data_IF_667703902511
#
_entry.id   IF_667703902511
#
_cell.length_a   1.000
_cell.length_b   1.000
_cell.length_c   1.000
_cell.angle_alpha   90.00
_cell.angle_beta   90.00
_cell.angle_gamma   90.00
#
_symmetry.space_group_name_H-M   'P 1'
#
loop_
_entity.id
_entity.type
_entity.pdbx_description
1 polymer ?
#
# COMPACT_ATOMS: atom_id res chain seq x y z
N UNK A 1 -17.22 6.94 8.12
CA UNK A 1 -16.04 6.35 7.43
C UNK A 1 -16.12 7.15 5.83
N UNK A 2 -15.13 7.23 5.89
CA UNK A 2 -14.91 7.55 4.33
C UNK A 2 -14.59 6.49 3.59
N UNK A 3 -14.38 6.31 2.53
CA UNK A 3 -15.13 4.88 1.39
C UNK A 3 -15.54 3.73 2.15
N UNK A 4 -16.65 3.48 3.07
CA UNK A 4 -17.58 3.12 3.23
C UNK A 4 -18.80 2.65 2.30
N UNK A 5 -19.26 3.90 1.39
CA UNK A 5 -19.83 3.56 0.29
C UNK A 5 -19.04 4.36 -0.95
N UNK A 6 -19.06 2.99 -2.17
CA UNK A 6 -18.19 3.52 -3.19
C UNK A 6 -19.12 3.01 -4.76
N UNK A 7 -20.52 2.79 -4.15
CA UNK A 7 -21.10 2.79 -5.00
C UNK A 7 -22.81 3.30 -4.68
N UNK A 8 -23.45 3.24 -5.19
CA UNK A 8 -25.10 3.88 -5.56
C UNK A 8 -25.96 3.50 -6.47
N UNK A 9 -26.51 2.35 -5.59
CA UNK A 9 -27.95 1.42 -6.09
C UNK A 9 -29.11 2.29 -6.16
N UNK A 10 -29.24 3.42 -6.81
CA UNK A 10 -30.33 4.29 -6.91
C UNK A 10 -31.04 4.18 -7.83
N UNK A 11 -32.44 4.08 -7.79
CA UNK A 11 -33.35 3.89 -9.65
C UNK A 11 -33.83 5.34 -10.10
N UNK A 12 -32.21 5.88 -10.78
CA UNK A 12 -31.53 7.70 -11.06
C UNK A 12 -33.11 7.71 -12.23
N UNK A 13 -33.99 8.89 -12.42
CA UNK A 13 -34.76 8.96 -13.52
C UNK A 13 -33.42 10.38 -14.18
N UNK A 14 -32.78 9.96 -15.35
CA UNK A 14 -32.38 10.99 -16.16
C UNK A 14 -33.41 11.80 -17.07
N UNK A 15 -33.78 13.38 -16.46
CA UNK A 15 -34.27 14.06 -17.16
C UNK A 15 -33.37 15.01 -18.11
N UNK A 16 -33.21 14.62 -19.78
CA UNK A 16 -32.59 15.56 -20.30
C UNK A 16 -32.38 14.68 -21.81
N UNK A 17 -31.59 15.25 -22.76
CA UNK A 17 -31.42 14.65 -24.07
C UNK A 17 -31.12 13.63 -24.40
N UNK A 18 -31.63 12.90 -25.52
CA UNK A 18 -30.69 11.06 -25.40
C UNK A 18 -29.19 11.20 -25.57
N UNK A 19 -29.07 12.16 -25.78
CA UNK A 19 -27.25 12.09 -25.81
C UNK A 19 -26.77 12.71 -24.74
N UNK A 20 -27.22 13.59 -23.62
CA UNK A 20 -27.00 13.51 -22.44
C UNK A 20 -27.32 12.21 -21.43
N UNK A 21 -28.21 11.57 -21.41
CA UNK A 21 -28.28 10.69 -20.65
C UNK A 21 -27.26 9.24 -21.14
N UNK A 22 -26.80 9.25 -22.23
CA UNK A 22 -25.76 8.06 -23.00
C UNK A 22 -24.40 8.63 -22.15
N UNK A 23 -24.31 10.07 -22.14
CA UNK A 23 -22.73 10.49 -21.52
C UNK A 23 -22.60 10.08 -20.08
N UNK A 24 -24.33 10.58 -19.24
CA UNK A 24 -24.49 10.07 -17.51
C UNK A 24 -24.35 8.64 -17.58
N UNK A 25 -24.85 7.84 -18.15
CA UNK A 25 -24.50 6.55 -17.67
C UNK A 25 -23.42 5.73 -18.17
N UNK A 26 -22.62 6.56 -18.98
CA UNK A 26 -20.92 6.16 -19.80
C UNK A 26 -19.95 7.11 -18.63
N UNK A 27 -20.64 8.04 -17.59
CA UNK A 27 -19.54 8.43 -16.43
C UNK A 27 -20.15 7.74 -14.88
N UNK A 28 -21.31 7.01 -15.05
CA UNK A 28 -21.65 6.33 -14.18
C UNK A 28 -21.02 4.99 -14.08
N UNK A 29 -20.56 4.71 -14.72
CA UNK A 29 -19.63 3.48 -15.05
C UNK A 29 -17.99 3.88 -14.57
N UNK A 30 -17.77 4.98 -14.55
CA UNK A 30 -16.20 4.98 -13.95
C UNK A 30 -16.49 5.05 -12.77
N UNK A 31 -15.29 3.72 -12.56
CA UNK A 31 -15.04 3.02 -10.51
C UNK A 31 -14.93 4.56 -9.58
N UNK A 32 -15.59 4.40 -8.72
CA UNK A 32 -15.00 4.92 -7.77
C UNK A 32 -13.25 4.91 -7.15
N UNK A 33 -13.06 6.36 -7.08
CA UNK A 33 -11.43 6.24 -7.11
C UNK A 33 -10.75 5.81 -8.15
N UNK A 34 -11.74 5.96 -9.55
CA UNK A 34 -10.67 6.12 -10.94
C UNK A 34 -10.89 7.61 -11.53
N UNK A 35 -10.28 7.49 -12.16
CA UNK A 35 -10.23 8.73 -13.08
C UNK A 35 -10.37 8.19 -14.76
N UNK A 36 -10.92 8.93 -15.54
CA UNK A 36 -11.14 8.62 -17.23
C UNK A 36 -10.96 10.15 -17.50
N UNK A 37 -9.96 10.60 -18.85
CA UNK A 37 -10.66 11.24 -19.31
C UNK A 37 -11.81 11.62 -20.74
N UNK A 38 -11.85 13.25 -21.17
CA UNK A 38 -13.24 12.95 -21.82
C UNK A 38 -12.99 12.50 -23.54
N UNK A 39 -11.91 12.11 -23.28
CA UNK A 39 -11.87 11.48 -24.55
C UNK A 39 -12.11 10.01 -24.27
N UNK A 40 -11.59 9.40 -23.28
CA UNK A 40 -12.15 8.28 -22.99
C UNK A 40 -13.49 7.95 -23.07
N UNK A 41 -14.17 8.80 -22.56
CA UNK A 41 -16.02 8.47 -22.40
C UNK A 41 -16.41 8.99 -24.18
N UNK A 42 -15.98 9.96 -24.68
CA UNK A 42 -16.13 10.16 -26.15
C UNK A 42 -15.91 9.02 -26.70
N UNK A 43 -14.78 8.07 -26.50
CA UNK A 43 -14.06 7.02 -27.44
C UNK A 43 -15.01 5.73 -26.94
N UNK A 44 -15.36 5.37 -25.70
CA UNK A 44 -16.34 4.38 -25.45
C UNK A 44 -17.97 4.85 -25.89
N UNK A 45 -18.13 5.89 -26.11
CA UNK A 45 -19.77 6.29 -27.00
C UNK A 45 -19.25 6.14 -28.23
N UNK A 46 -18.35 5.91 -29.29
CA UNK A 46 -18.16 5.70 -30.31
C UNK A 46 -18.15 6.98 -30.95
N UNK A 47 -17.80 8.33 -30.30
CA UNK A 47 -17.71 9.47 -30.50
C UNK A 47 -16.18 10.48 -30.92
N UNK A 48 -16.40 11.07 -32.04
CA UNK A 48 -15.21 12.08 -32.32
C UNK A 48 -15.19 13.61 -31.30
N UNK A 49 -16.41 14.00 -30.86
CA UNK A 49 -16.50 15.23 -30.15
C UNK A 49 -16.24 15.42 -28.59
N UNK A 50 -15.05 15.16 -28.41
CA UNK A 50 -15.08 15.28 -26.65
C UNK A 50 -15.10 16.55 -26.37
N UNK A 51 -15.61 17.64 -26.91
CA UNK A 51 -16.09 18.88 -26.18
C UNK A 51 -17.61 18.62 -26.25
N UNK A 52 -18.42 18.04 -26.43
CA UNK A 52 -19.98 17.99 -26.30
C UNK A 52 -19.72 17.07 -25.01
N UNK A 53 -19.27 16.44 -24.91
CA UNK A 53 -18.83 15.73 -23.63
C UNK A 53 -18.89 16.65 -22.22
N UNK A 54 -18.03 17.46 -22.47
CA UNK A 54 -18.06 18.50 -21.09
C UNK A 54 -19.02 19.54 -21.20
N UNK A 55 -19.63 19.63 -22.28
CA UNK A 55 -21.38 19.98 -22.02
C UNK A 55 -22.34 19.39 -21.36
N UNK A 56 -21.97 18.22 -21.71
CA UNK A 56 -23.18 16.99 -20.59
C UNK A 56 -22.79 17.16 -19.59
N UNK A 57 -21.31 16.81 -19.18
CA UNK A 57 -21.02 16.67 -17.46
C UNK A 57 -21.75 18.11 -16.60
N UNK A 58 -21.00 19.39 -17.33
CA UNK A 58 -22.18 21.01 -16.59
C UNK A 58 -23.19 20.44 -16.58
N UNK A 59 -24.30 19.73 -17.24
CA UNK A 59 -25.85 19.42 -17.20
C UNK A 59 -26.25 18.27 -16.52
N UNK A 60 -25.24 17.29 -15.46
CA UNK A 60 -25.39 16.68 -15.32
C UNK A 60 -26.21 17.07 -13.65
N UNK A 61 -27.54 16.11 -13.57
CA UNK A 61 -28.26 16.71 -12.49
C UNK A 61 -27.98 16.22 -11.10
N UNK A 62 -27.01 14.79 -11.02
CA UNK A 62 -26.58 14.07 -9.97
C UNK A 62 -24.79 14.29 -9.89
N UNK A 63 -24.17 15.23 -9.78
CA UNK A 63 -22.81 15.10 -9.59
C UNK A 63 -21.89 14.16 -8.47
N UNK A 64 -22.68 13.97 -7.36
CA UNK A 64 -21.57 12.62 -6.96
C UNK A 64 -22.10 11.42 -7.07
N UNK A 65 -23.36 11.25 -7.04
CA UNK A 65 -23.91 9.74 -7.77
C UNK A 65 -23.55 8.99 -9.10
N UNK A 66 -23.45 10.00 -10.07
CA UNK A 66 -23.05 9.93 -11.60
C UNK A 66 -21.27 9.84 -11.53
N UNK A 67 -20.83 11.09 -10.52
CA UNK A 67 -19.66 11.05 -10.45
C UNK A 67 -18.88 11.55 -11.69
N UNK A 68 -18.95 12.82 -12.07
CA UNK A 68 -18.79 13.66 -13.13
C UNK A 68 -17.63 14.18 -12.88
N UNK A 69 -16.93 14.64 -11.33
CA UNK A 69 -15.62 15.12 -10.78
C UNK A 69 -14.39 14.00 -10.90
N UNK A 70 -14.89 12.67 -11.54
CA UNK A 70 -13.80 11.65 -11.88
C UNK A 70 -13.39 12.13 -13.61
N UNK A 71 -14.17 13.15 -14.20
CA UNK A 71 -13.89 12.91 -15.49
C UNK A 71 -12.67 14.29 -15.47
N UNK A 72 -11.57 14.39 -16.44
CA UNK A 72 -10.91 15.07 -16.41
C UNK A 72 -10.24 15.63 -18.08
N UNK A 73 -9.00 16.37 -18.00
CA UNK A 73 -8.80 16.67 -18.85
C UNK A 73 -7.35 15.60 -19.51
N UNK A 74 -7.15 15.25 -20.71
CA UNK A 74 -6.36 14.46 -20.98
C UNK A 74 -4.63 15.19 -21.04
N UNK A 75 -4.51 16.53 -20.25
CA UNK A 75 -3.73 17.23 -20.01
C UNK A 75 -3.30 16.88 -18.44
N UNK A 76 -4.15 16.44 -17.93
CA UNK A 76 -3.99 16.37 -16.18
C UNK A 76 -4.50 17.17 -15.52
N UNK A 77 -4.96 18.81 -16.59
CA UNK A 77 -5.57 19.27 -15.91
C UNK A 77 -7.45 18.76 -15.31
N UNK A 78 -7.44 19.13 -14.20
CA UNK A 78 -9.05 18.82 -13.35
C UNK A 78 -10.34 18.97 -14.30
N UNK A 79 -9.95 20.35 -15.23
CA UNK A 79 -11.19 20.64 -16.14
C UNK A 79 -12.15 21.43 -15.17
N UNK A 80 -13.43 21.41 -15.71
CA UNK A 80 -14.98 22.01 -14.93
C UNK A 80 -15.57 20.89 -14.27
N UNK A 81 -15.85 21.69 -13.38
CA UNK A 81 -17.23 20.88 -12.57
C UNK A 81 -18.42 21.71 -12.37
N UNK A 82 -19.56 21.45 -11.99
CA UNK A 82 -20.33 22.31 -11.98
C UNK A 82 -20.43 22.64 -10.58
N UNK A 83 -19.79 22.12 -9.68
CA UNK A 83 -20.17 22.49 -8.35
C UNK A 83 -18.75 23.26 -8.13
N UNK A 84 -17.66 23.97 -8.96
CA UNK A 84 -16.58 24.24 -8.38
C UNK A 84 -15.31 23.41 -8.33
N UNK A 85 -14.46 24.04 -8.74
CA UNK A 85 -13.16 23.07 -8.63
C UNK A 85 -12.49 22.88 -7.40
N UNK A 86 -12.85 23.49 -6.17
CA UNK A 86 -12.36 23.09 -5.34
C UNK A 86 -13.05 21.81 -4.20
N UNK A 87 -14.62 21.96 -4.93
CA UNK A 87 -15.29 20.97 -4.37
C UNK A 87 -15.07 19.53 -5.48
N UNK A 88 -14.34 19.33 -6.89
CA UNK A 88 -14.30 18.37 -7.52
C UNK A 88 -12.61 18.33 -6.70
N UNK A 89 -11.56 18.71 -6.61
CA UNK A 89 -10.84 18.58 -5.69
C UNK A 89 -10.96 17.48 -4.85
N UNK A 90 -11.91 17.97 -3.34
CA UNK A 90 -12.16 17.32 -2.53
C UNK A 90 -12.82 15.85 -2.87
N UNK A 91 -13.82 15.81 -3.71
CA UNK A 91 -14.46 14.95 -4.06
C UNK A 91 -13.28 13.35 -4.75
N UNK A 92 -12.43 14.01 -5.48
CA UNK A 92 -10.93 13.00 -5.99
C UNK A 92 -10.49 12.46 -4.91
N UNK A 93 -10.06 13.33 -3.85
CA UNK A 93 -9.32 13.25 -2.40
C UNK A 93 -10.26 12.46 -1.96
N UNK A 94 -11.11 12.79 -1.67
CA UNK A 94 -12.04 12.06 -0.83
C UNK A 94 -12.50 10.55 -1.36
N UNK A 95 -12.42 10.07 -2.98
CA UNK A 95 -12.21 8.99 -3.46
C UNK A 95 -11.84 8.10 -3.94
N UNK A 96 -10.12 9.09 -3.79
CA UNK A 96 -8.87 8.06 -3.80
C UNK A 96 -8.62 7.70 -2.47
N UNK A 97 -8.70 5.87 -2.53
CA UNK A 97 -7.84 5.41 -1.20
C UNK A 97 -7.07 6.02 -1.41
N UNK A 98 -6.31 6.69 -0.16
CA UNK A 98 -5.36 6.68 0.76
C UNK A 98 -4.40 5.75 0.20
N UNK A 99 -3.22 5.74 -0.36
CA UNK A 99 -2.23 5.15 -0.73
C UNK A 99 -2.07 4.62 1.06
N UNK A 100 -1.63 3.13 0.69
CA UNK A 100 -1.05 2.25 2.40
C UNK A 100 0.14 2.81 2.54
N UNK A 101 -0.21 3.18 3.13
CA UNK A 101 1.22 3.93 3.93
C UNK A 101 1.98 2.92 4.81
N UNK A 102 3.33 2.53 4.68
CA UNK A 102 3.94 1.63 5.04
C UNK A 102 5.27 2.27 5.33
N UNK A 103 5.86 1.67 6.28
CA UNK A 103 7.19 2.44 7.60
C UNK A 103 8.82 0.89 6.85
N UNK A 104 9.36 0.80 6.75
CA UNK A 104 10.88 -0.12 6.74
C UNK A 104 11.25 0.41 7.38
N UNK A 105 11.43 -0.16 8.97
CA UNK A 105 12.66 0.49 9.40
C UNK A 105 14.18 0.26 9.67
N UNK A 106 15.16 0.99 9.18
CA UNK A 106 16.55 0.81 9.01
C UNK A 106 17.27 1.31 10.17
N UNK A 107 18.12 0.25 10.81
CA UNK A 107 18.82 0.10 12.02
C UNK A 107 20.47 0.22 11.40
N UNK A 108 21.03 0.14 11.79
CA UNK A 108 22.65 0.53 11.80
C UNK A 108 22.88 -1.50 11.91
N UNK A 109 23.10 -1.91 10.62
CA UNK A 109 23.20 -2.93 10.34
C UNK A 109 22.12 -3.72 9.93
N UNK A 110 21.00 -3.00 9.05
CA UNK A 110 20.02 -3.99 8.81
C UNK A 110 20.59 -4.45 6.98
N UNK A 111 19.67 -5.33 6.91
CA UNK A 111 19.78 -6.55 5.43
C UNK A 111 19.80 -6.08 4.27
N UNK A 112 20.85 -5.07 3.90
CA UNK A 112 20.07 -4.80 2.18
C UNK A 112 19.10 -4.98 1.48
N UNK A 113 19.26 -6.72 0.91
CA UNK A 113 18.13 -7.16 0.14
C UNK A 113 17.10 -7.49 1.08
N UNK A 114 16.53 -7.45 2.42
CA UNK A 114 15.78 -7.33 2.86
C UNK A 114 15.09 -5.99 2.66
N UNK A 115 15.75 -4.94 3.41
CA UNK A 115 15.21 -3.74 3.66
C UNK A 115 15.09 -3.31 2.05
N UNK A 116 15.81 -3.07 1.08
CA UNK A 116 15.76 -2.66 0.08
C UNK A 116 15.11 -3.34 -1.43
N UNK A 117 14.96 -4.44 -1.57
CA UNK A 117 14.44 -5.22 -2.19
C UNK A 117 12.72 -5.21 -1.76
N UNK A 118 12.59 -4.94 -0.62
CA UNK A 118 10.99 -5.14 0.02
C UNK A 118 10.72 -3.17 -0.32
N UNK A 119 11.32 -2.49 -0.41
CA UNK A 119 11.34 -1.13 -0.68
C UNK A 119 11.04 -1.05 -2.01
N UNK A 120 11.91 -1.65 -3.06
CA UNK A 120 12.12 -1.43 -4.27
C UNK A 120 10.40 -1.81 -4.86
N UNK A 121 9.55 -2.92 -4.40
CA UNK A 121 8.55 -4.19 -4.57
C UNK A 121 7.54 -3.36 -4.48
N UNK A 122 7.21 -3.11 -3.23
CA UNK A 122 6.41 -2.34 -2.52
C UNK A 122 6.05 -0.70 -3.37
N UNK A 123 7.24 -0.19 -3.73
CA UNK A 123 7.00 1.01 -4.85
C UNK A 123 6.32 1.30 -5.84
N UNK A 124 6.89 0.09 -6.33
CA UNK A 124 6.57 -0.45 -8.19
C UNK A 124 5.26 -0.64 -7.75
N UNK A 125 4.60 -1.22 -6.85
CA UNK A 125 2.99 -1.76 -6.56
C UNK A 125 2.27 0.09 -6.07
N UNK A 126 2.69 0.81 -6.40
CA UNK A 126 2.55 2.08 -6.00
C UNK A 126 1.95 2.30 -4.84
N UNK A 127 2.65 1.43 -3.84
CA UNK A 127 2.60 1.75 -2.46
C UNK A 127 3.31 3.22 -2.04
N UNK A 128 2.97 4.05 -0.58
CA UNK A 128 2.98 5.05 -0.59
C UNK A 128 4.71 4.41 0.70
N UNK A 129 5.84 4.28 1.08
CA UNK A 129 6.63 3.40 1.67
C UNK A 129 7.78 4.49 1.88
N UNK A 130 8.07 4.74 3.34
CA UNK A 130 8.69 5.24 3.70
C UNK A 130 9.97 4.77 4.15
N UNK A 131 11.06 5.04 4.14
CA UNK A 131 12.23 4.24 4.79
C UNK A 131 12.81 5.17 6.31
N UNK A 132 12.49 4.41 7.22
CA UNK A 132 12.21 5.20 8.93
C UNK A 132 13.87 4.87 9.31
N UNK A 133 14.77 6.35 9.67
CA UNK A 133 16.30 5.91 10.12
C UNK A 133 15.39 5.18 11.86
N UNK A 134 15.92 4.78 12.94
CA UNK A 134 15.86 4.37 13.66
C UNK A 134 16.78 5.28 14.83
N UNK A 135 18.30 5.42 14.02
CA UNK A 135 19.34 6.11 14.67
C UNK A 135 19.07 7.84 14.50
N UNK A 136 20.08 7.97 15.32
CA UNK A 136 20.27 9.22 15.66
C UNK A 136 20.11 10.63 14.22
N UNK A 137 20.41 10.10 12.73
CA UNK A 137 20.62 10.40 11.90
C UNK A 137 19.76 9.86 10.49
N UNK A 138 19.76 10.28 9.62
CA UNK A 138 19.10 9.83 8.43
C UNK A 138 19.67 8.73 7.86
N UNK A 139 21.51 8.94 7.66
CA UNK A 139 22.55 7.68 7.57
C UNK A 139 22.26 6.48 8.09
N UNK A 140 21.93 5.07 7.48
CA UNK A 140 21.98 4.34 8.29
C UNK A 140 23.16 3.36 7.40
N UNK A 141 23.86 2.70 8.10
CA UNK A 141 24.60 1.65 7.61
C UNK A 141 24.29 0.64 7.49
N UNK A 142 23.98 -0.39 5.86
CA UNK A 142 23.72 -1.53 6.36
C UNK A 142 24.70 -3.09 6.95
N UNK A 143 24.37 -4.26 6.84
CA UNK A 143 25.13 -5.39 7.48
C UNK A 143 26.39 -5.36 6.73
N UNK A 144 26.50 -4.83 4.99
CA UNK A 144 27.68 -5.00 4.51
C UNK A 144 28.35 -3.92 4.11
N UNK A 145 28.35 -2.88 4.91
CA UNK A 145 28.43 -1.46 5.04
C UNK A 145 28.32 -0.55 3.74
N UNK A 146 26.65 -0.72 3.05
CA UNK A 146 25.84 0.10 2.18
C UNK A 146 25.48 0.91 2.62
N UNK A 147 26.04 2.19 2.93
CA UNK A 147 25.21 3.67 3.40
C UNK A 147 24.05 4.09 2.53
N UNK A 148 22.87 4.17 3.41
CA UNK A 148 21.95 4.43 2.90
C UNK A 148 21.24 5.57 3.46
N UNK A 149 20.64 6.99 2.80
CA UNK A 149 20.11 7.70 3.17
C UNK A 149 18.47 6.95 3.52
N UNK A 150 18.07 7.18 4.83
CA UNK A 150 16.49 6.70 4.94
C UNK A 150 15.62 8.29 4.26
N UNK A 151 14.46 8.31 4.48
CA UNK A 151 13.88 9.26 4.10
C UNK A 151 12.73 10.24 4.83
N UNK A 152 12.98 9.31 6.59
CA UNK A 152 12.71 10.20 7.65
C UNK A 152 13.75 9.69 8.64
N UNK A 153 13.72 10.47 9.92
CA UNK A 153 13.75 9.94 11.09
C UNK A 153 12.73 9.28 11.89
N UNK A 154 13.10 8.35 12.68
CA UNK A 154 12.15 7.90 13.68
C UNK A 154 11.22 8.69 14.82
N UNK A 155 10.12 9.38 13.69
CA UNK A 155 9.28 10.40 15.15
C UNK A 155 8.03 10.62 14.23
N UNK A 156 6.61 10.76 14.59
CA UNK A 156 5.69 10.67 14.26
C UNK A 156 5.34 8.95 13.54
N UNK A 157 4.96 8.14 13.85
CA UNK A 157 4.67 6.67 13.28
C UNK A 157 3.37 6.48 13.51
N UNK A 158 2.27 7.14 13.63
CA UNK A 158 1.07 6.87 13.73
C UNK A 158 0.55 6.56 12.82
N UNK A 159 0.67 7.47 11.39
CA UNK A 159 0.24 7.36 10.44
C UNK A 159 0.25 6.45 9.31
N UNK A 160 0.82 5.49 9.57
CA UNK A 160 1.60 3.88 9.07
C UNK A 160 0.16 2.94 9.24
N UNK A 161 -0.25 2.46 7.98
CA UNK A 161 -0.87 1.10 8.34
C UNK A 161 -0.62 0.04 8.14
N UNK A 162 1.25 -0.54 8.14
CA UNK A 162 1.92 -1.49 7.99
C UNK A 162 3.48 -0.97 8.74
N UNK A 163 3.82 -1.74 9.17
CA UNK A 163 4.88 -1.50 10.03
C UNK A 163 6.36 -3.06 9.33
N UNK A 164 7.51 -2.14 8.79
CA UNK A 164 7.95 -3.77 8.39
C UNK A 164 9.29 -3.62 9.33
N UNK A 165 9.89 -4.82 9.75
CA UNK A 165 11.37 -4.56 10.12
C UNK A 165 12.25 -5.72 9.37
N UNK A 166 13.29 -5.34 8.45
CA UNK A 166 14.38 -5.81 8.02
C UNK A 166 15.10 -6.81 8.83
N UNK A 167 16.04 -7.98 7.98
CA UNK A 167 17.05 -8.45 9.40
C UNK A 167 18.14 -8.09 9.37
N UNK A 168 19.21 -8.92 9.32
CA UNK A 168 20.54 -8.49 9.80
C UNK A 168 20.99 -8.23 11.48
N UNK A 169 22.09 -7.54 11.27
CA UNK A 169 22.24 -7.18 12.92
C UNK A 169 21.87 -5.98 13.62
N UNK A 170 20.70 -4.99 12.49
CA UNK A 170 20.23 -4.04 12.96
C UNK A 170 18.64 -4.70 13.25
N UNK A 171 18.35 -5.73 13.38
CA UNK A 171 17.25 -6.69 13.93
C UNK A 171 17.51 -6.97 15.58
N UNK A 172 18.52 -6.62 15.98
CA UNK A 172 18.66 -6.67 17.39
C UNK A 172 19.03 -5.51 17.96
N UNK A 173 18.92 -4.54 16.76
CA UNK A 173 19.07 -3.05 17.36
C UNK A 173 17.53 -2.56 17.72
N UNK A 174 16.75 -3.22 16.65
CA UNK A 174 15.32 -2.67 16.69
C UNK A 174 14.69 -3.48 18.10
N UNK A 175 14.99 -4.71 18.63
CA UNK A 175 14.98 -5.50 19.30
C UNK A 175 14.92 -5.13 20.74
N UNK A 176 16.33 -4.19 20.67
CA UNK A 176 16.54 -3.73 22.17
C UNK A 176 15.88 -1.96 22.16
N UNK A 177 15.51 -1.67 21.22
CA UNK A 177 14.72 -0.24 21.60
C UNK A 177 13.48 -0.20 21.40
N UNK A 178 13.13 -0.01 22.99
CA UNK A 178 11.59 0.04 23.48
C UNK A 178 10.66 0.90 22.73
N UNK A 179 11.24 2.14 22.14
CA UNK A 179 10.08 2.67 20.96
C UNK A 179 10.17 1.98 19.99
N UNK A 180 10.48 0.69 19.70
CA UNK A 180 10.33 0.35 18.50
C UNK A 180 9.36 -0.64 18.68
N UNK A 181 9.81 -1.96 19.93
CA UNK A 181 9.04 -2.69 20.44
C UNK A 181 7.29 -2.36 20.60
N UNK A 182 7.08 -1.30 21.56
CA UNK A 182 6.28 -0.80 22.21
C UNK A 182 5.07 -0.33 20.99
N UNK A 183 6.09 0.44 19.64
CA UNK A 183 5.33 0.57 18.40
C UNK A 183 4.84 -0.42 17.53
N UNK A 184 5.85 -1.16 17.54
CA UNK A 184 4.78 -3.29 16.99
C UNK A 184 3.24 -3.45 17.79
N UNK A 185 3.66 -3.20 18.86
CA UNK A 185 2.76 -4.25 19.91
C UNK A 185 1.25 -3.18 19.58
N UNK A 186 1.63 -1.65 20.02
CA UNK A 186 0.65 -0.63 19.56
C UNK A 186 -0.25 -0.74 18.05
N UNK A 187 0.77 -1.29 17.34
CA UNK A 187 0.68 -0.83 16.10
C UNK A 187 -0.85 -2.37 15.66
N UNK A 188 -0.22 -3.46 16.40
CA UNK A 188 -0.95 -5.06 16.29
C UNK A 188 -2.20 -5.04 17.00
N UNK A 189 -2.10 -4.10 18.63
CA UNK A 189 -3.08 -3.87 18.89
C UNK A 189 -4.76 -3.25 18.72
N UNK A 190 -4.04 -2.14 17.31
CA UNK A 190 -4.72 -1.40 16.52
C UNK A 190 -5.24 -1.42 15.21
N UNK A 191 -4.91 -3.24 15.21
CA UNK A 191 -5.67 -4.24 14.29
C UNK A 191 -4.62 -3.71 12.44
N UNK A 192 -3.63 -2.94 12.80
CA UNK A 192 -2.72 -2.73 11.62
C UNK A 192 -1.59 -3.88 11.26
N UNK A 193 -1.02 -3.36 9.98
CA UNK A 193 -0.63 -4.82 9.57
C UNK A 193 1.43 -4.46 10.67
N UNK A 194 2.40 -5.52 10.99
CA UNK A 194 3.31 -5.50 11.51
C UNK A 194 3.62 -7.01 10.36
N UNK A 195 4.96 -6.35 10.03
CA UNK A 195 5.44 -7.88 8.82
C UNK A 195 7.41 -7.77 9.37
N UNK A 196 7.63 -8.41 9.82
CA UNK A 196 9.10 -9.13 9.91
C UNK A 196 9.92 -9.93 9.44
N UNK A 197 10.94 -9.67 8.59
CA UNK A 197 11.63 -10.97 8.24
C UNK A 197 12.89 -11.41 8.75
N UNK A 198 14.25 -12.42 8.63
CA UNK A 198 15.30 -13.31 8.80
C UNK A 198 14.87 -13.09 10.43
N UNK A 199 16.16 -12.54 11.18
CA UNK A 199 16.09 -12.35 12.70
C UNK A 199 14.88 -11.30 12.84
N UNK A 200 14.54 -10.39 12.75
CA UNK A 200 13.33 -9.18 12.65
C UNK A 200 12.20 -9.93 13.66
N UNK A 201 11.58 -10.93 13.27
CA UNK A 201 10.32 -11.81 14.19
C UNK A 201 10.43 -11.54 15.61
N UNK A 202 11.64 -11.50 16.14
CA UNK A 202 12.30 -11.60 17.67
C UNK A 202 12.10 -10.12 18.03
N UNK A 203 11.56 -9.13 17.47
CA UNK A 203 11.01 -7.69 17.70
C UNK A 203 9.56 -7.96 18.03
N UNK A 204 8.89 -8.69 17.25
CA UNK A 204 7.35 -9.55 17.50
C UNK A 204 7.39 -9.76 18.88
N UNK A 205 8.60 -10.96 19.32
CA UNK A 205 8.11 -11.72 19.64
C UNK A 205 8.38 -10.91 21.61
N UNK A 206 9.56 -10.11 21.31
CA UNK A 206 9.87 -8.98 22.28
C UNK A 206 8.62 -8.26 22.69
N UNK A 207 8.38 -7.61 21.53
CA UNK A 207 6.58 -6.74 21.73
C UNK A 207 5.22 -7.27 22.35
N UNK A 208 5.85 -9.15 22.46
CA UNK A 208 5.01 -10.26 23.25
C UNK A 208 3.39 -10.47 22.39
N UNK A 209 3.67 -9.96 20.86
CA UNK A 209 2.36 -9.84 20.15
C UNK A 209 2.03 -11.72 19.07
N UNK A 210 3.59 -12.53 19.45
CA UNK A 210 3.38 -13.72 18.59
C UNK A 210 2.77 -15.08 19.34
N UNK A 211 2.47 -14.47 20.77
CA UNK A 211 1.41 -15.98 21.24
C UNK A 211 0.29 -16.04 21.00
N UNK A 212 0.46 -17.54 20.45
CA UNK A 212 -0.48 -18.33 19.64
C UNK A 212 -0.83 -18.52 17.88
N UNK A 213 0.27 -17.26 17.53
CA UNK A 213 0.34 -17.08 16.09
C UNK A 213 1.19 -17.45 15.12
N UNK A 214 1.12 -18.07 14.00
CA UNK A 214 1.65 -19.04 13.13
C UNK A 214 2.72 -17.51 13.03
N UNK A 215 3.71 -18.17 12.45
CA UNK A 215 5.46 -17.06 12.82
C UNK A 215 6.39 -18.27 12.14
N UNK A 216 7.52 -17.42 11.16
CA UNK A 216 8.97 -18.20 10.50
C UNK A 216 9.21 -17.16 11.56
N UNK A 217 11.07 -17.35 10.78
CA UNK A 217 12.30 -16.66 11.44
C UNK A 217 13.34 -17.28 10.75
N UNK A 218 14.75 -16.55 10.12
CA UNK A 218 15.82 -17.45 9.70
C UNK A 218 16.16 -18.36 11.04
N UNK A 219 16.78 -19.60 10.13
CA UNK A 219 16.82 -20.69 11.85
C UNK A 219 17.99 -20.29 12.95
N UNK A 220 17.41 -20.28 14.08
CA UNK A 220 18.67 -20.37 15.02
C UNK A 220 18.09 -19.90 16.45
N UNK A 221 18.63 -21.15 17.13
CA UNK A 221 17.93 -20.62 18.45
C UNK A 221 17.86 -19.84 19.38
N UNK A 222 18.65 -18.63 19.24
CA UNK A 222 18.20 -17.23 19.95
C UNK A 222 17.54 -16.70 19.63
N UNK A 223 17.18 -16.96 18.03
CA UNK A 223 15.95 -16.19 17.31
C UNK A 223 14.88 -16.26 17.77
N UNK A 224 14.99 -17.66 17.65
CA UNK A 224 13.51 -18.78 17.70
C UNK A 224 13.25 -18.71 19.54
N UNK A 225 14.29 -18.37 20.32
CA UNK A 225 13.60 -18.52 21.61
C UNK A 225 12.55 -17.59 22.03
N UNK A 226 12.90 -16.53 21.15
CA UNK A 226 11.62 -14.83 21.16
C UNK A 226 10.25 -15.54 20.48
N UNK A 227 10.46 -16.75 20.27
CA UNK A 227 8.86 -17.46 19.29
C UNK A 227 8.32 -18.48 19.51
N UNK A 228 9.03 -19.01 20.58
CA UNK A 228 8.40 -20.02 21.49
C UNK A 228 6.97 -20.29 22.11
N UNK A 229 6.31 -18.86 22.05
CA UNK A 229 4.80 -18.73 22.70
C UNK A 229 3.97 -18.91 21.26
N UNK A 230 4.73 -19.07 19.91
CA UNK A 230 3.98 -19.08 18.99
C UNK A 230 3.93 -20.40 17.99
N UNK A 231 3.42 -20.18 16.80
CA UNK A 231 3.30 -21.91 15.96
C UNK A 231 4.47 -22.05 15.12
N UNK A 232 5.89 -22.36 15.42
CA UNK A 232 6.71 -21.72 14.40
C UNK A 232 6.46 -23.13 13.13
N UNK A 233 6.86 -21.94 11.92
CA UNK A 233 6.77 -22.57 10.96
C UNK A 233 7.53 -22.16 10.01
N UNK A 234 7.82 -23.53 9.03
CA UNK A 234 9.35 -23.21 7.85
C UNK A 234 9.04 -22.99 6.51
N UNK A 235 7.83 -22.47 6.57
CA UNK A 235 7.31 -21.76 5.35
C UNK A 235 8.35 -20.36 4.95
N UNK A 236 8.42 -20.39 4.01
CA UNK A 236 8.91 -18.90 2.73
C UNK A 236 8.38 -17.49 3.58
N UNK A 237 7.24 -17.71 3.49
CA UNK A 237 6.60 -16.78 4.16
C UNK A 237 5.34 -16.89 4.74
N UNK A 238 4.97 -16.58 6.52
CA UNK A 238 3.87 -17.12 7.06
C UNK A 238 3.05 -15.67 6.84
N UNK A 239 1.65 -15.75 6.83
CA UNK A 239 0.47 -14.95 7.17
C UNK A 239 -0.49 -15.32 8.43
N UNK A 240 -0.53 -14.56 9.03
CA UNK A 240 -1.43 -14.77 10.64
C UNK A 240 -2.24 -13.34 10.67
N UNK A 241 -3.44 -13.34 9.79
CA UNK A 241 -3.99 -12.22 10.39
C UNK A 241 -3.35 -11.13 9.70
N UNK A 242 -3.01 -10.18 10.49
CA UNK A 242 -2.43 -8.78 10.45
C UNK A 242 -0.79 -8.80 10.32
N UNK A 243 0.00 -9.94 11.22
CA UNK A 243 1.34 -10.63 11.03
C UNK A 243 1.93 -11.21 10.05
N UNK A 244 2.48 -10.66 9.15
CA UNK A 244 3.43 -10.96 8.39
C UNK A 244 4.96 -11.62 8.74
N UNK A 245 5.59 -13.11 8.22
CA UNK A 245 7.11 -13.31 8.91
C UNK A 245 7.49 -13.84 7.75
N UNK A 246 8.61 -13.89 7.75
CA UNK A 246 9.56 -14.16 6.39
C UNK A 246 11.53 -15.05 7.24
N UNK A 247 12.09 -15.53 6.24
CA UNK A 247 13.30 -16.23 6.37
C UNK A 247 14.63 -15.67 6.66
N UNK A 248 14.27 -15.27 5.44
CA UNK A 248 15.52 -14.64 5.31
C UNK A 248 15.92 -13.53 4.16
N UNK A 249 17.36 -13.52 3.21
CA UNK A 249 17.68 -12.67 2.20
C UNK A 249 16.79 -13.44 0.45
N UNK A 250 17.15 -14.92 1.02
CA UNK A 250 16.37 -15.66 -0.17
C UNK A 250 14.53 -15.50 -0.46
N UNK A 251 14.26 -15.31 0.89
CA UNK A 251 12.49 -15.08 0.89
C UNK A 251 12.12 -13.66 0.62
N UNK A 252 13.16 -12.74 0.32
CA UNK A 252 12.49 -11.30 0.62
C UNK A 252 11.68 -10.87 -0.55
N UNK A 253 12.06 -11.13 -1.75
CA UNK A 253 10.96 -11.10 -3.17
C UNK A 253 9.55 -11.74 -2.75
N UNK A 254 9.71 -12.97 -1.98
CA UNK A 254 8.14 -13.82 -1.45
C UNK A 254 7.96 -12.76 -0.86
N UNK A 255 8.31 -12.32 0.17
CA UNK A 255 7.82 -11.26 1.57
C UNK A 255 7.33 -10.42 0.76
N UNK A 256 8.37 -9.34 0.20
CA UNK A 256 7.49 -8.55 -0.46
C UNK A 256 6.49 -8.45 -1.16
N UNK A 257 6.31 -9.72 -2.60
CA UNK A 257 4.94 -9.81 -3.32
C UNK A 257 4.07 -10.04 -2.24
N UNK A 258 4.23 -10.80 -1.03
CA UNK A 258 3.07 -11.26 0.17
C UNK A 258 2.30 -9.93 0.47
N UNK A 259 3.15 -8.95 0.97
CA UNK A 259 2.64 -7.68 1.64
C UNK A 259 1.99 -7.01 0.18
N UNK A 260 2.39 -6.98 -1.04
CA UNK A 260 2.00 -6.52 -1.70
C UNK A 260 0.35 -6.78 -2.23
N UNK A 261 0.22 -8.26 -2.30
CA UNK A 261 -0.93 -8.78 -2.26
C UNK A 261 -1.84 -8.48 -1.11
N UNK A 262 -1.58 -8.20 0.05
CA UNK A 262 -2.15 -8.07 1.57
C UNK A 262 -2.80 -6.55 1.64
N UNK A 263 -1.96 -5.89 0.81
CA UNK A 263 -2.08 -4.32 0.67
C UNK A 263 -2.98 -3.98 -0.57
N UNK A 264 -3.61 -5.09 -0.80
CA UNK A 264 -4.76 -4.93 -2.09
C UNK A 264 -4.02 -4.80 -3.78
N UNK A 265 -2.80 -4.58 -3.65
CA UNK A 265 -1.93 -4.64 -4.97
C UNK A 265 -2.19 -5.71 -5.67
N UNK A 266 -1.72 -5.60 -6.89
CA UNK A 266 -1.49 -6.45 -8.05
C UNK A 266 -0.18 -7.18 -8.05
N UNK A 267 -0.02 -8.38 -7.18
CA UNK A 267 1.38 -8.60 -7.13
C UNK A 267 1.76 -9.67 -8.31
N UNK A 268 0.64 -10.12 -8.83
CA UNK A 268 1.16 -11.17 -9.97
C UNK A 268 1.68 -10.46 -11.53
N UNK A 269 0.85 -9.31 -11.89
CA UNK A 269 1.42 -8.56 -12.94
C UNK A 269 2.96 -7.97 -12.28
N UNK A 270 3.56 -7.13 -11.12
CA UNK A 270 4.44 -7.28 -10.93
C UNK A 270 5.85 -8.35 -10.89
N UNK A 271 5.17 -9.73 -10.09
CA UNK A 271 6.19 -10.90 -10.44
C UNK A 271 6.31 -11.05 -12.05
N UNK A 272 5.27 -11.40 -12.90
CA UNK A 272 5.84 -11.45 -14.10
C UNK A 272 6.69 -10.28 -15.04
N UNK A 273 6.32 -8.88 -14.21
CA UNK A 273 7.43 -7.85 -15.04
C UNK A 273 8.94 -7.71 -14.31
N UNK A 274 8.81 -8.51 -13.17
CA UNK A 274 10.15 -8.36 -12.58
C UNK A 274 10.84 -10.07 -13.14
N UNK A 275 10.07 -11.13 -13.90
CA UNK A 275 10.89 -11.89 -14.27
C UNK A 275 10.66 -12.91 -13.07
N UNK A 276 10.05 -12.96 -11.79
CA UNK A 276 10.48 -13.84 -10.95
C UNK A 276 9.70 -14.92 -11.19
N UNK A 277 8.65 -14.85 -11.50
CA UNK A 277 7.72 -16.28 -11.94
C UNK A 277 8.68 -17.20 -12.83
N UNK A 278 9.51 -17.11 -13.60
CA UNK A 278 10.37 -17.37 -14.41
C UNK A 278 11.65 -18.17 -13.61
N UNK A 279 11.89 -17.91 -12.92
CA UNK A 279 12.98 -18.35 -11.73
C UNK A 279 12.10 -19.35 -10.59
N UNK A 280 10.79 -19.36 -10.06
CA UNK A 280 10.60 -19.67 -9.34
C UNK A 280 10.51 -21.18 -9.48
N UNK A 281 10.45 -21.66 -10.41
CA UNK A 281 10.54 -23.69 -11.26
C UNK A 281 11.49 -24.16 -11.84
N UNK A 282 12.78 -23.27 -11.12
CA UNK A 282 14.03 -23.92 -12.10
C UNK A 282 14.99 -24.82 -10.52
#
# INVERSE_FOLDING_TARGET
>A
MAHQRTHFDLPLRFIGTPFEKKVWKAIADVSYGQCASYKDIAQKLSMKAYQAVGQACKKNPFPIIVGCHRIISTSGDIGGYAGGRERKLLLLKLERRDKMKTAVLLANGFEEIEALGVVDILRRADLDVDTVSVNETLEVTSSRGIKVMADKCFEDMDHYDMLIAPGGGGAWVLRDDQRVTDLFKKYFEEDKYVAAICAAPMVLGKAGIVKGKNVTSYPGEEIESYLKEGNYKEDAVVIDGKMITSRGPATAMAFAYALVEILGKDAESLKEGMLYNKYQSA
#
